data_IF_723423950957
#
_entry.id   IF_723423950957
#
_cell.length_a   1.000
_cell.length_b   1.000
_cell.length_c   1.000
_cell.angle_alpha   90.00
_cell.angle_beta   90.00
_cell.angle_gamma   90.00
#
_symmetry.space_group_name_H-M   'P 1'
#
loop_
_entity.id
_entity.type
_entity.pdbx_description
1 polymer ?
#
# COMPACT_ATOMS: atom_id res chain seq x y z
N UNK A 1 -3.47 -15.61 -12.19
CA UNK A 1 -3.81 -14.64 -12.56
C UNK A 1 -3.44 -14.01 -10.62
N UNK A 2 -3.56 -14.37 -10.00
CA UNK A 2 -3.35 -14.08 -8.37
C UNK A 2 -1.77 -13.96 -8.77
N UNK A 3 -0.82 -14.23 -8.52
CA UNK A 3 0.46 -14.70 -9.11
C UNK A 3 1.14 -13.17 -9.58
N UNK A 4 0.58 -12.57 -10.65
CA UNK A 4 0.83 -11.76 -11.55
C UNK A 4 0.81 -10.85 -10.76
N UNK A 5 -0.40 -10.62 -10.23
CA UNK A 5 -1.00 -9.45 -9.65
C UNK A 5 -0.39 -8.90 -8.51
N UNK A 6 0.27 -9.89 -7.82
CA UNK A 6 0.73 -9.78 -6.71
C UNK A 6 2.30 -9.13 -6.99
N UNK A 7 3.14 -9.68 -8.35
CA UNK A 7 4.15 -9.43 -8.24
C UNK A 7 3.86 -8.10 -8.98
N UNK A 8 2.83 -7.50 -9.72
CA UNK A 8 2.46 -6.10 -10.32
C UNK A 8 2.27 -5.04 -8.62
N UNK A 9 1.38 -5.54 -7.92
CA UNK A 9 1.15 -4.89 -6.81
C UNK A 9 2.89 -4.94 -5.80
N UNK A 10 3.54 -5.51 -5.73
CA UNK A 10 4.52 -5.75 -4.70
C UNK A 10 5.62 -5.11 -5.38
N UNK A 11 5.87 -5.29 -6.87
CA UNK A 11 7.01 -4.60 -7.75
C UNK A 11 6.48 -2.70 -7.50
N UNK A 12 5.71 -1.91 -7.68
CA UNK A 12 5.03 -0.89 -7.27
C UNK A 12 4.99 -0.16 -6.12
N UNK A 13 4.65 -1.00 -4.89
CA UNK A 13 5.02 -0.72 -3.42
C UNK A 13 7.02 -0.71 -3.40
N UNK A 14 7.73 -1.23 -4.04
CA UNK A 14 8.98 -1.70 -3.72
C UNK A 14 9.34 -0.71 -4.25
N UNK A 15 9.07 0.13 -5.50
CA UNK A 15 9.34 1.48 -5.95
C UNK A 15 9.19 2.44 -4.69
N UNK A 16 8.03 2.52 -4.73
CA UNK A 16 7.71 3.62 -3.83
C UNK A 16 7.97 3.14 -2.39
N UNK A 17 8.59 2.63 -1.73
CA UNK A 17 9.44 2.27 -0.54
C UNK A 17 10.58 3.19 -0.53
N UNK A 18 11.26 2.47 -2.04
CA UNK A 18 12.90 3.04 -2.52
C UNK A 18 12.96 4.31 -2.63
N UNK A 19 11.89 5.00 -3.49
CA UNK A 19 11.73 6.48 -3.57
C UNK A 19 11.74 7.38 -2.07
N UNK A 20 10.92 7.06 -1.04
CA UNK A 20 10.55 7.45 -0.16
C UNK A 20 11.94 7.29 0.93
N UNK A 21 12.45 6.33 1.10
CA UNK A 21 13.73 6.14 1.50
C UNK A 21 14.59 6.70 0.67
N UNK A 22 15.12 6.86 -0.31
CA UNK A 22 15.89 7.44 -0.97
C UNK A 22 15.66 9.39 -0.57
N UNK A 23 14.04 10.01 -0.45
CA UNK A 23 14.39 11.26 -0.45
C UNK A 23 14.19 11.47 0.94
N UNK A 24 13.94 10.44 2.03
CA UNK A 24 13.64 11.27 3.37
C UNK A 24 14.54 11.82 3.92
N UNK A 25 16.20 11.37 3.63
CA UNK A 25 16.90 12.79 4.52
C UNK A 25 16.79 14.15 4.08
N UNK A 26 16.46 14.22 2.68
CA UNK A 26 16.31 15.55 2.13
C UNK A 26 14.87 16.69 2.77
N UNK A 27 14.38 15.38 3.31
CA UNK A 27 12.93 16.04 3.65
C UNK A 27 13.11 16.12 5.21
N UNK A 28 14.02 16.13 5.62
CA UNK A 28 13.84 16.14 7.17
C UNK A 28 13.78 17.50 8.14
N UNK A 29 14.43 18.16 7.42
CA UNK A 29 14.38 20.10 7.68
C UNK A 29 12.42 20.33 7.88
N UNK A 30 12.06 19.62 6.95
CA UNK A 30 10.51 19.75 6.77
C UNK A 30 9.89 19.49 8.02
N UNK A 31 9.27 20.04 8.82
CA UNK A 31 9.32 19.37 10.29
C UNK A 31 7.94 20.38 11.13
N UNK A 32 7.23 19.43 11.94
CA UNK A 32 6.44 20.28 12.90
C UNK A 32 7.01 19.14 14.60
N UNK A 33 5.77 18.50 15.12
CA UNK A 33 6.19 17.58 15.54
C UNK A 33 6.98 16.46 15.18
N UNK A 34 6.45 15.87 14.43
CA UNK A 34 6.81 15.06 13.28
C UNK A 34 7.85 15.60 11.94
N UNK A 35 8.83 15.12 11.06
CA UNK A 35 9.34 15.63 10.28
C UNK A 35 9.05 15.02 9.23
N UNK A 36 8.58 15.60 7.79
CA UNK A 36 8.30 14.87 6.85
C UNK A 36 9.22 13.65 6.08
N UNK A 37 10.54 13.77 6.69
CA UNK A 37 11.67 12.73 6.24
C UNK A 37 11.01 11.38 7.14
N UNK A 38 10.48 11.61 8.58
CA UNK A 38 10.04 10.24 9.57
C UNK A 38 9.05 9.97 8.43
N UNK A 39 8.60 10.97 8.24
CA UNK A 39 6.80 10.15 7.52
C UNK A 39 7.45 9.65 6.35
N UNK A 40 8.37 9.91 5.57
CA UNK A 40 8.54 9.12 4.49
C UNK A 40 9.12 7.87 4.84
N UNK A 41 9.91 7.54 6.12
CA UNK A 41 10.95 6.28 6.39
C UNK A 41 9.41 5.37 6.54
N UNK A 42 8.76 6.15 7.54
CA UNK A 42 7.45 5.10 7.91
C UNK A 42 6.36 4.69 6.75
N UNK A 43 6.37 5.36 5.70
CA UNK A 43 5.74 5.12 4.29
C UNK A 43 6.83 4.17 3.88
N UNK A 44 8.16 4.20 3.57
CA UNK A 44 8.83 3.14 2.58
C UNK A 44 9.25 1.79 4.09
N UNK A 45 8.73 1.69 4.94
CA UNK A 45 8.20 0.46 5.77
C UNK A 45 7.51 0.05 5.43
N UNK A 46 6.43 0.62 5.71
CA UNK A 46 5.16 0.52 5.24
C UNK A 46 4.73 -0.35 4.01
N UNK A 47 5.00 0.39 2.87
CA UNK A 47 5.21 0.00 1.80
C UNK A 47 6.14 -1.14 1.76
N UNK A 48 7.49 -1.63 1.68
CA UNK A 48 8.24 -2.80 1.97
C UNK A 48 7.29 -4.52 2.89
N UNK A 49 6.69 -3.31 3.52
CA UNK A 49 6.18 -4.49 4.62
C UNK A 49 4.51 -5.08 3.84
N UNK A 50 3.96 -4.74 3.27
CA UNK A 50 3.13 -4.27 2.06
C UNK A 50 3.55 -5.40 1.16
N UNK A 51 4.58 -5.18 0.51
CA UNK A 51 4.55 -5.65 -0.37
C UNK A 51 5.19 -7.42 -0.08
N UNK A 52 5.75 -7.40 0.86
CA UNK A 52 6.50 -8.83 1.46
C UNK A 52 5.15 -9.65 1.83
N UNK A 53 4.46 -9.11 2.63
CA UNK A 53 3.15 -10.23 3.32
C UNK A 53 2.73 -10.48 1.73
N UNK A 54 2.01 -9.73 0.68
CA UNK A 54 1.44 -9.81 -0.03
C UNK A 54 1.96 -11.03 -0.73
N UNK A 55 3.19 -10.78 -1.16
CA UNK A 55 3.75 -12.09 -1.87
C UNK A 55 3.59 -13.53 -1.22
N UNK A 56 3.78 -13.16 0.13
CA UNK A 56 3.48 -14.59 1.26
C UNK A 56 2.33 -15.11 1.06
N UNK A 57 1.53 -13.81 1.24
CA UNK A 57 0.16 -14.43 2.00
C UNK A 57 -1.03 -13.98 0.64
N UNK A 58 -0.45 -13.98 -0.55
CA UNK A 58 -1.49 -13.36 -1.77
C UNK A 58 -2.89 -14.48 -1.80
N UNK A 59 -3.08 -15.03 -1.14
CA UNK A 59 -4.62 -15.70 -1.01
C UNK A 59 -5.13 -15.61 -0.37
N UNK A 60 -5.30 -14.20 0.78
CA UNK A 60 -5.70 -14.05 1.88
C UNK A 60 -5.75 -12.32 1.66
N UNK A 61 -7.15 -12.56 1.78
CA UNK A 61 -7.92 -10.95 1.60
C UNK A 61 -6.89 -9.78 2.36
N UNK A 62 -6.95 -10.13 3.30
CA UNK A 62 -5.84 -9.23 4.01
C UNK A 62 -4.43 -8.78 3.80
N UNK A 63 -3.58 -9.30 3.07
CA UNK A 63 -2.62 -9.22 2.41
C UNK A 63 -3.02 -7.81 1.42
N UNK A 64 -4.13 -8.32 0.39
CA UNK A 64 -4.29 -7.19 -0.71
C UNK A 64 -5.32 -6.01 0.40
N UNK A 65 -5.58 -5.94 0.96
CA UNK A 65 -6.15 -4.65 1.58
C UNK A 65 -5.53 -3.95 2.03
N UNK A 66 -4.31 -4.68 3.16
CA UNK A 66 -3.30 -3.82 3.35
C UNK A 66 -2.31 -3.12 1.93
N UNK A 67 -2.28 -3.70 1.00
CA UNK A 67 -1.39 -3.54 -0.24
C UNK A 67 -1.74 -2.00 -1.02
N UNK A 68 -3.28 -2.21 -0.41
CA UNK A 68 -4.08 -1.49 -1.51
C UNK A 68 -4.52 -0.17 -0.68
N UNK A 69 -4.29 -0.21 0.88
CA UNK A 69 -4.59 0.89 1.54
C UNK A 69 -2.84 1.74 1.97
N UNK A 70 -1.76 1.15 1.78
CA UNK A 70 -0.67 1.70 1.71
C UNK A 70 -0.63 2.41 0.58
N UNK A 71 -0.55 1.82 -0.54
CA UNK A 71 -0.44 2.26 -1.85
C UNK A 71 -1.79 3.50 -1.73
N UNK A 72 -3.13 3.18 -1.84
CA UNK A 72 -3.88 4.51 -1.97
C UNK A 72 -3.75 5.75 -1.13
N UNK A 73 -3.01 5.40 -0.11
CA UNK A 73 -2.96 6.52 1.26
C UNK A 73 -1.90 7.16 0.33
N UNK A 74 -0.74 6.58 0.07
CA UNK A 74 0.48 7.14 -0.38
C UNK A 74 0.05 8.13 -1.72
N UNK A 75 -0.45 7.48 -2.63
CA UNK A 75 -1.36 8.14 -3.62
C UNK A 75 -1.70 9.54 -3.36
N UNK A 76 -3.08 9.11 -2.13
CA UNK A 76 -3.71 9.89 -2.15
C UNK A 76 -2.76 11.38 -1.10
N UNK A 77 -1.90 11.10 -0.48
CA UNK A 77 -1.59 12.23 0.18
C UNK A 77 -0.31 13.04 -1.22
N UNK A 78 -0.03 12.18 -2.26
CA UNK A 78 0.86 13.15 -3.15
C UNK A 78 0.12 13.83 -3.93
N UNK A 79 -1.33 13.20 -4.16
CA UNK A 79 -2.27 14.14 -4.80
C UNK A 79 -2.80 15.37 -4.48
N UNK A 80 -3.41 15.18 -2.44
CA UNK A 80 -3.63 16.12 -1.68
C UNK A 80 -2.47 17.31 -1.47
N UNK A 81 -1.47 17.15 -1.42
CA UNK A 81 -0.37 18.38 -0.72
C UNK A 81 0.09 18.49 -2.62
N UNK A 82 -0.15 17.87 -3.41
CA UNK A 82 0.24 18.38 -4.70
C UNK A 82 -0.55 19.75 -4.79
N UNK A 83 -2.05 19.20 -5.10
CA UNK A 83 -2.70 20.34 -5.59
C UNK A 83 -3.69 21.03 -4.53
N UNK A 84 -3.35 20.96 -3.38
CA UNK A 84 -3.77 21.67 -1.73
C UNK A 84 -2.71 22.28 -1.19
N UNK A 85 -2.81 22.92 -0.78
CA UNK A 85 -1.76 23.84 0.34
C UNK A 85 -2.79 23.82 1.72
N UNK A 86 -2.81 22.52 2.42
CA UNK A 86 -3.52 22.78 3.39
C UNK A 86 -3.03 23.27 4.86
N UNK A 87 -1.65 23.19 4.66
CA UNK A 87 -0.87 23.74 6.12
C UNK A 87 -0.33 22.79 7.02
N UNK A 88 0.25 22.53 8.03
CA UNK A 88 0.49 22.14 9.22
C UNK A 88 -0.94 21.58 9.73
N UNK A 89 -0.70 20.04 9.92
CA UNK A 89 -2.02 19.55 10.26
C UNK A 89 -1.25 19.06 12.59
N UNK A 90 -1.39 19.64 13.47
CA UNK A 90 -1.45 18.66 14.21
C UNK A 90 -0.32 18.58 14.24
N UNK A 91 0.13 17.16 14.42
CA UNK A 91 2.06 17.27 14.32
C UNK A 91 2.14 16.72 12.89
N UNK A 92 1.47 16.88 12.08
CA UNK A 92 1.93 17.14 10.59
C UNK A 92 2.99 18.66 10.32
N UNK A 93 3.64 18.49 9.39
CA UNK A 93 4.29 19.53 8.86
C UNK A 93 3.56 20.44 7.62
N UNK A 94 3.68 21.30 7.16
CA UNK A 94 2.96 21.60 6.02
C UNK A 94 3.67 21.18 4.71
N UNK A 95 3.25 20.30 3.72
CA UNK A 95 3.75 19.28 2.94
C UNK A 95 3.69 19.64 1.64
N UNK A 96 3.48 20.79 1.41
CA UNK A 96 2.53 21.34 0.09
C UNK A 96 3.79 21.37 -0.64
N UNK A 97 3.92 20.77 -1.66
CA UNK A 97 4.64 20.54 -2.77
C UNK A 97 4.17 20.54 -4.37
N UNK A 98 4.27 21.83 -5.01
CA UNK A 98 3.45 22.04 -6.29
C UNK A 98 3.81 21.45 -7.29
N UNK A 99 5.17 20.94 -7.47
CA UNK A 99 6.18 20.69 -8.56
C UNK A 99 6.28 19.35 -8.71
N UNK A 100 6.29 19.21 -9.91
CA UNK A 100 6.49 17.52 -10.29
C UNK A 100 7.81 17.46 -10.61
N UNK A 101 8.28 16.25 -9.89
CA UNK A 101 9.83 16.24 -10.00
C UNK A 101 10.04 14.35 -10.41
N UNK A 102 11.37 13.81 -11.02
CA UNK A 102 11.56 12.50 -11.69
C UNK A 102 10.87 11.23 -10.30
N UNK A 103 11.31 11.68 -9.14
CA UNK A 103 10.92 11.02 -8.20
C UNK A 103 9.34 10.75 -7.63
N UNK A 104 8.72 12.12 -7.56
CA UNK A 104 7.44 12.38 -7.06
C UNK A 104 6.49 11.40 -7.99
N UNK A 105 7.29 11.86 -9.65
CA UNK A 105 5.93 11.29 -10.60
C UNK A 105 6.42 9.48 -10.82
N UNK A 106 7.86 9.27 -10.10
CA UNK A 106 7.74 7.74 -10.12
C UNK A 106 6.75 6.86 -9.16
N UNK A 107 7.53 7.46 -8.09
CA UNK A 107 6.44 7.13 -7.08
C UNK A 107 4.85 7.67 -7.20
N UNK A 108 4.29 7.97 -7.38
CA UNK A 108 2.95 8.31 -7.58
C UNK A 108 2.00 7.10 -8.93
N UNK A 109 3.07 7.00 -9.87
CA UNK A 109 2.81 6.03 -11.04
C UNK A 109 3.10 4.95 -10.02
N UNK A 110 4.01 4.57 -9.73
CA UNK A 110 3.94 2.97 -8.76
C UNK A 110 3.02 2.67 -8.26
N UNK A 111 2.16 3.44 -6.73
CA UNK A 111 1.57 3.74 -5.72
C UNK A 111 0.16 3.82 -6.65
N UNK A 112 -0.41 4.06 -7.90
CA UNK A 112 -1.33 4.27 -8.82
C UNK A 112 -1.80 2.60 -9.48
N UNK A 113 -0.40 1.90 -10.06
CA UNK A 113 -0.57 1.04 -10.41
C UNK A 113 -0.69 -0.36 -9.22
N UNK A 114 0.08 0.07 -7.97
CA UNK A 114 0.21 -0.81 -6.79
C UNK A 114 -1.32 -0.82 -6.09
N UNK A 115 -2.04 0.17 -6.46
CA UNK A 115 -3.31 0.35 -5.88
C UNK A 115 -4.37 -0.08 -6.70
N UNK A 116 -4.32 -0.14 -7.80
CA UNK A 116 -4.90 -0.36 -8.71
C UNK A 116 -5.19 -2.35 -9.29
N UNK A 117 -3.60 -2.75 -8.90
CA UNK A 117 -3.99 -3.77 -9.10
C UNK A 117 -3.92 -4.91 -7.88
N UNK A 118 -3.89 -4.01 -6.42
CA UNK A 118 -4.02 -4.48 -5.14
C UNK A 118 -6.11 -4.49 -4.63
N UNK A 119 -6.08 -3.59 -5.73
CA UNK A 119 -7.50 -3.44 -5.45
C UNK A 119 -8.54 -4.93 -6.46
N UNK A 120 -7.97 -5.17 -7.64
CA UNK A 120 -8.39 -6.20 -8.14
C UNK A 120 -8.17 -7.31 -7.25
N UNK A 121 -6.72 -7.58 -7.11
CA UNK A 121 -6.44 -8.60 -5.89
C UNK A 121 -7.56 -8.90 -5.24
N UNK A 122 -7.68 -8.07 -4.39
CA UNK A 122 -8.77 -8.17 -3.45
C UNK A 122 -10.10 -8.12 -3.71
N UNK A 123 -10.79 -7.89 -4.61
CA UNK A 123 -12.17 -8.44 -5.28
C UNK A 123 -12.11 -10.19 -5.64
N UNK A 124 -11.12 -10.59 -6.33
CA UNK A 124 -10.98 -11.62 -6.97
C UNK A 124 -10.95 -12.62 -5.49
N UNK A 125 -10.22 -12.04 -4.38
CA UNK A 125 -10.45 -12.59 -2.90
C UNK A 125 -11.10 -12.85 -2.17
N UNK A 126 -12.17 -12.10 -2.03
CA UNK A 126 -12.96 -11.79 -1.81
C UNK A 126 -14.32 -12.54 -2.13
N UNK A 127 -13.99 -12.39 -3.45
CA UNK A 127 -15.20 -13.30 -3.94
C UNK A 127 -15.15 -15.06 -3.84
N UNK A 128 -14.10 -15.55 -3.29
CA UNK A 128 -14.06 -16.72 -2.71
C UNK A 128 -14.46 -17.15 -1.68
N UNK A 129 -16.13 -18.08 -2.01
CA UNK A 129 -16.87 -18.67 -0.27
C UNK A 129 -15.33 -19.16 0.27
N UNK A 130 -15.71 -19.22 1.38
CA UNK A 130 -15.01 -19.76 2.43
C UNK A 130 -14.83 -21.28 1.78
N UNK A 131 -14.28 -21.95 1.45
CA UNK A 131 -14.55 -23.42 1.41
C UNK A 131 -14.79 -24.16 2.58
N UNK A 132 -16.51 -24.22 2.85
CA UNK A 132 -17.72 -24.84 3.60
C UNK A 132 -16.87 -26.55 4.21
N UNK A 133 -16.91 -26.30 5.51
CA UNK A 133 -16.56 -27.65 6.10
C UNK A 133 -17.39 -28.80 5.69
N UNK A 134 -17.35 -29.14 4.62
CA UNK A 134 -18.17 -30.26 4.20
C UNK A 134 -17.52 -31.91 4.53
N UNK A 135 -16.65 -31.53 4.94
CA UNK A 135 -16.34 -32.94 5.97
C UNK A 135 -16.93 -33.68 7.12
N UNK A 136 -17.52 -32.66 8.12
CA UNK A 136 -18.48 -32.80 9.03
C UNK A 136 -19.78 -33.57 8.85
N UNK A 137 -20.53 -32.97 7.70
CA UNK A 137 -21.48 -34.04 7.38
C UNK A 137 -21.20 -35.79 6.91
N UNK A 138 -20.24 -35.79 6.27
CA UNK A 138 -19.97 -37.53 5.82
C UNK A 138 -19.80 -38.04 6.81
N UNK A 139 -19.24 -37.79 7.82
CA UNK A 139 -18.78 -38.82 9.22
C UNK A 139 -20.20 -38.97 9.92
N UNK A 140 -21.00 -38.44 9.88
CA UNK A 140 -22.34 -38.09 10.98
C UNK A 140 -23.44 -39.61 10.04
N UNK A 141 -23.40 -39.57 8.72
CA UNK A 141 -24.10 -40.72 7.67
C UNK A 141 -24.00 -42.21 8.05
N UNK A 142 -22.16 -42.25 8.15
CA UNK A 142 -21.81 -43.79 8.14
C UNK A 142 -21.84 -44.71 9.64
N UNK A 143 -22.32 -43.87 10.38
CA UNK A 143 -22.71 -44.28 12.15
C UNK A 143 -24.10 -44.56 12.14
N UNK A 144 -25.15 -44.64 11.20
CA UNK A 144 -26.44 -45.02 11.15
C UNK A 144 -26.64 -46.45 10.40
#
# INVERSE_FOLDING_TARGET
MLWLLSLLTAAGLAVDAYVHADLAQSYDPIKATVSQGGLFRAEAAAAALAALLLLVLRRHRYAWLLAFAVAGAGLAAVLVYRYNDVGAIGPLPNMYEPVWYPEKTASAIAEGVAAATALVGLLLTWRRPARGDGRRHRASRQRQ
#
